data_IF_095094740964
#
_entry.id   IF_095094740964
#
_cell.length_a   1.000
_cell.length_b   1.000
_cell.length_c   1.000
_cell.angle_alpha   90.00
_cell.angle_beta   90.00
_cell.angle_gamma   90.00
#
_symmetry.space_group_name_H-M   'P 1'
#
loop_
_entity.id
_entity.type
_entity.pdbx_description
1 polymer ?
#
# COMPACT_ATOMS: atom_id res chain seq x y z
N UNK A 1 -23.28 10.68 3.42
CA UNK A 1 -22.84 10.25 2.42
C UNK A 1 -23.04 8.68 2.45
N UNK A 2 -23.48 7.95 0.85
CA UNK A 2 -23.80 6.97 0.46
C UNK A 2 -22.05 6.40 0.10
N UNK A 3 -21.95 5.14 -0.20
CA UNK A 3 -20.46 5.06 -0.67
C UNK A 3 -20.09 5.32 -1.94
N UNK A 4 -20.69 5.63 -2.69
CA UNK A 4 -21.09 6.26 -3.96
C UNK A 4 -20.26 7.53 -4.20
N UNK A 5 -20.83 8.76 -3.00
CA UNK A 5 -20.83 9.68 -2.92
C UNK A 5 -19.11 10.38 -2.43
N UNK A 6 -18.67 9.24 -1.50
CA UNK A 6 -17.42 9.26 -1.06
C UNK A 6 -16.40 9.29 -2.54
N UNK A 7 -16.55 8.38 -3.07
CA UNK A 7 -16.15 7.81 -4.45
C UNK A 7 -15.64 9.11 -4.87
N UNK A 8 -16.61 9.64 -5.62
CA UNK A 8 -17.19 10.59 -6.37
C UNK A 8 -16.14 11.88 -5.66
N UNK A 9 -16.88 12.05 -4.82
CA UNK A 9 -15.87 13.23 -3.92
C UNK A 9 -14.04 13.27 -3.62
N UNK A 10 -13.93 11.91 -3.57
CA UNK A 10 -12.55 11.67 -3.78
C UNK A 10 -11.99 11.72 -5.73
N UNK A 11 -12.53 10.95 -6.40
CA UNK A 11 -12.04 11.41 -7.62
C UNK A 11 -12.37 12.30 -8.26
N UNK A 12 -13.29 13.88 -7.73
CA UNK A 12 -13.07 14.83 -8.16
C UNK A 12 -11.85 15.86 -7.53
N UNK A 13 -11.55 15.76 -6.77
CA UNK A 13 -10.34 15.70 -5.61
C UNK A 13 -8.96 16.19 -6.75
N UNK A 14 -8.91 15.32 -7.92
CA UNK A 14 -7.49 14.91 -8.56
C UNK A 14 -6.89 15.76 -7.61
N UNK A 15 -5.65 15.81 -6.84
CA UNK A 15 -4.65 16.70 -6.41
C UNK A 15 -3.77 17.34 -7.76
N UNK A 16 -3.04 18.76 -7.19
CA UNK A 16 -1.76 18.76 -7.99
C UNK A 16 -0.47 17.71 -8.60
N UNK A 17 -0.17 17.22 -9.36
CA UNK A 17 0.95 16.42 -9.75
C UNK A 17 2.06 16.67 -8.61
N UNK A 18 2.17 17.95 -8.27
CA UNK A 18 3.44 18.79 -7.66
C UNK A 18 3.16 17.88 -5.65
N UNK A 19 2.24 17.11 -5.72
CA UNK A 19 1.78 16.86 -4.57
C UNK A 19 2.89 16.02 -3.19
N UNK A 20 3.39 16.17 -2.71
CA UNK A 20 4.58 15.60 -1.95
C UNK A 20 3.84 14.69 -0.38
N UNK A 21 2.77 15.15 -0.03
CA UNK A 21 2.24 14.71 1.25
C UNK A 21 0.57 14.74 0.94
N UNK A 22 0.35 13.09 0.70
CA UNK A 22 -1.45 12.97 0.77
C UNK A 22 -1.72 12.50 2.41
N UNK A 23 -2.89 12.82 2.82
CA UNK A 23 -3.51 12.49 3.73
C UNK A 23 -4.82 12.25 3.49
N UNK A 24 -5.76 10.74 3.96
CA UNK A 24 -7.01 10.43 3.55
C UNK A 24 -7.34 9.98 5.09
N UNK A 25 -8.43 10.37 5.44
CA UNK A 25 -8.94 10.48 6.67
C UNK A 25 -10.58 9.76 6.68
N UNK A 26 -10.93 8.59 6.80
CA UNK A 26 -12.67 8.73 6.87
C UNK A 26 -13.48 8.43 5.74
N UNK A 27 -12.43 7.75 4.70
CA UNK A 27 -12.84 7.11 2.83
C UNK A 27 -13.87 6.21 3.40
N UNK A 28 -14.85 6.63 2.95
CA UNK A 28 -16.18 5.52 2.88
C UNK A 28 -15.92 4.39 1.69
N UNK A 29 -15.53 4.95 0.68
CA UNK A 29 -15.66 4.09 -0.73
C UNK A 29 -14.91 2.90 -0.77
N UNK A 30 -15.15 2.09 -1.58
CA UNK A 30 -14.63 0.65 -1.97
C UNK A 30 -13.50 0.59 -3.10
N UNK A 31 -14.00 1.88 -3.19
CA UNK A 31 -12.70 2.20 -4.99
C UNK A 31 -11.59 3.08 -4.39
N UNK A 32 -10.62 2.90 -5.19
CA UNK A 32 -9.23 3.55 -5.38
C UNK A 32 -9.60 4.73 -6.32
N UNK A 33 -9.06 6.06 -5.93
CA UNK A 33 -9.81 6.93 -7.29
C UNK A 33 -8.65 6.67 -8.36
N UNK A 34 -8.65 7.17 -9.71
CA UNK A 34 -8.09 6.69 -11.07
C UNK A 34 -6.79 7.03 -10.69
N UNK A 35 -6.89 8.87 -10.26
CA UNK A 35 -5.55 9.17 -10.04
C UNK A 35 -4.51 9.03 -9.07
N UNK A 36 -5.08 7.93 -8.46
CA UNK A 36 -4.12 7.00 -7.39
C UNK A 36 -3.96 6.10 -7.92
N UNK A 37 -4.16 5.44 -8.84
CA UNK A 37 -4.03 4.23 -9.56
C UNK A 37 -3.41 4.57 -10.83
N UNK A 38 -3.23 6.05 -11.32
CA UNK A 38 -2.25 6.14 -12.95
C UNK A 38 -0.93 6.64 -12.00
N UNK A 39 -0.25 5.65 -11.47
CA UNK A 39 1.35 6.41 -10.68
C UNK A 39 1.92 7.02 -11.71
N UNK A 40 1.91 7.72 -12.89
CA UNK A 40 2.49 8.43 -13.11
C UNK A 40 2.01 10.04 -13.22
N UNK A 41 1.06 10.40 -12.55
CA UNK A 41 0.63 11.78 -12.25
C UNK A 41 1.29 11.78 -10.93
N UNK A 42 1.70 11.14 -10.14
CA UNK A 42 1.65 11.28 -8.78
C UNK A 42 3.77 11.22 -8.56
N UNK A 43 4.64 11.88 -9.72
CA UNK A 43 5.98 11.71 -9.51
C UNK A 43 6.27 12.05 -8.65
N UNK A 44 5.54 12.93 -7.74
CA UNK A 44 6.31 13.58 -6.95
C UNK A 44 5.78 13.32 -5.56
N UNK A 45 5.16 12.21 -5.14
CA UNK A 45 4.42 11.82 -4.29
C UNK A 45 5.60 11.18 -3.17
N UNK A 46 5.29 11.55 -1.74
CA UNK A 46 7.02 11.01 -1.04
C UNK A 46 5.99 10.63 0.03
N UNK A 47 4.77 11.09 0.54
CA UNK A 47 4.41 10.72 1.53
C UNK A 47 2.73 10.05 1.86
N UNK A 48 2.54 9.01 2.03
CA UNK A 48 0.86 8.65 2.39
C UNK A 48 0.55 8.50 3.72
N UNK A 49 -0.47 8.90 3.99
CA UNK A 49 -1.26 8.92 5.10
C UNK A 49 -2.66 8.36 5.26
N UNK A 50 -3.23 6.99 5.21
CA UNK A 50 -4.34 6.33 5.50
C UNK A 50 -4.77 6.38 6.83
N UNK A 51 -5.97 6.76 7.10
CA UNK A 51 -6.70 6.33 8.32
C UNK A 51 -8.10 6.19 7.94
N UNK A 52 -8.68 4.74 8.63
CA UNK A 52 -10.30 4.69 8.06
C UNK A 52 -10.19 4.44 6.86
N UNK A 53 -9.73 3.93 5.93
CA UNK A 53 -10.41 3.62 4.34
C UNK A 53 -11.06 2.66 5.00
N UNK A 54 -11.95 2.39 3.31
CA UNK A 54 -13.04 1.18 3.24
C UNK A 54 -11.96 0.19 2.76
N UNK A 55 -13.09 -1.02 2.50
CA UNK A 55 -12.98 -2.19 2.41
C UNK A 55 -11.88 -2.65 1.11
N UNK A 56 -11.22 -1.72 0.54
CA UNK A 56 -10.43 -2.04 -0.62
C UNK A 56 -9.15 -1.01 -0.34
N UNK A 57 -8.04 -1.49 -0.47
CA UNK A 57 -6.54 -1.05 -0.39
C UNK A 57 -5.85 -2.03 -1.52
N UNK A 58 -5.90 -1.81 -2.76
CA UNK A 58 -4.87 -2.11 -3.57
C UNK A 58 -3.42 -1.28 -3.02
N UNK A 59 -2.93 -1.90 -2.51
CA UNK A 59 -1.33 -1.14 -1.62
C UNK A 59 -0.23 -1.85 -2.80
N UNK A 60 -0.39 -2.39 -4.20
CA UNK A 60 0.41 -2.62 -5.12
C UNK A 60 -0.06 -1.43 -5.56
N UNK A 61 -1.03 -0.43 -5.59
CA UNK A 61 -0.83 1.16 -6.56
C UNK A 61 0.00 1.78 -5.71
N UNK A 62 0.45 1.85 -4.46
CA UNK A 62 1.46 2.65 -3.76
C UNK A 62 2.26 1.97 -3.86
N UNK A 63 2.86 0.89 -4.13
CA UNK A 63 4.16 0.53 -4.61
C UNK A 63 5.03 0.84 -5.57
N UNK A 64 4.29 0.76 -6.27
CA UNK A 64 4.97 1.88 -7.73
C UNK A 64 4.99 3.08 -7.69
N UNK A 65 4.45 4.26 -6.85
CA UNK A 65 4.73 5.31 -6.64
C UNK A 65 6.04 5.19 -7.01
N UNK A 66 7.15 6.21 -7.71
CA UNK A 66 9.00 5.96 -8.11
C UNK A 66 9.12 6.73 -6.78
N UNK A 67 8.81 8.10 -5.86
CA UNK A 67 9.16 8.75 -4.54
C UNK A 67 8.46 8.26 -3.71
N UNK A 68 7.80 7.61 -3.53
CA UNK A 68 7.36 7.23 -2.32
C UNK A 68 8.50 7.16 -1.15
N UNK A 69 8.59 7.16 -0.22
CA UNK A 69 9.27 7.01 1.01
C UNK A 69 8.87 6.50 2.27
N UNK A 70 7.44 7.63 2.86
CA UNK A 70 6.58 7.32 4.17
C UNK A 70 5.05 6.29 3.27
N UNK A 71 5.16 5.84 4.45
CA UNK A 71 3.57 4.97 3.94
C UNK A 71 2.42 4.89 5.52
N UNK A 72 2.25 5.12 6.02
CA UNK A 72 1.41 4.97 7.58
C UNK A 72 0.20 4.46 6.55
N UNK A 73 -0.51 3.64 7.48
CA UNK A 73 -1.78 3.15 7.22
C UNK A 73 -2.39 2.20 8.69
N UNK A 74 -3.03 2.84 9.08
CA UNK A 74 -4.24 2.70 10.07
C UNK A 74 -5.08 2.27 10.15
N UNK A 75 -6.32 1.20 10.62
CA UNK A 75 -7.76 1.29 10.77
C UNK A 75 -8.10 1.21 9.19
N UNK A 76 -7.65 -0.27 8.37
CA UNK A 76 -8.27 -0.29 7.01
C UNK A 76 -9.68 -0.25 6.75
N UNK A 77 -10.42 0.01 8.06
CA UNK A 77 -11.96 -0.84 8.51
C UNK A 77 -12.99 0.02 9.04
N UNK A 78 -13.54 0.81 7.98
CA UNK A 78 -15.14 1.78 8.24
C UNK A 78 -15.81 0.70 8.19
N UNK A 79 -16.22 0.35 9.64
CA UNK A 79 -17.41 -0.75 10.02
C UNK A 79 -17.06 -1.69 10.10
N UNK A 80 -15.80 -2.13 10.59
CA UNK A 80 -15.61 -3.72 11.10
C UNK A 80 -15.09 -4.84 9.65
N UNK A 81 -15.40 -4.43 8.44
CA UNK A 81 -15.25 -5.33 7.52
C UNK A 81 -14.23 -4.96 6.72
N UNK A 82 -13.12 -4.99 7.15
CA UNK A 82 -11.71 -5.22 6.41
C UNK A 82 -11.20 -6.66 6.60
N UNK A 83 -11.34 -7.02 5.39
CA UNK A 83 -10.99 -8.41 5.34
C UNK A 83 -9.76 -8.60 4.97
N UNK A 84 -8.57 -7.21 4.85
CA UNK A 84 -7.30 -7.00 3.79
C UNK A 84 -6.17 -7.98 4.21
N UNK A 85 -6.34 -8.97 3.89
CA UNK A 85 -5.35 -10.19 4.43
C UNK A 85 -3.86 -10.16 3.95
N UNK A 86 -3.93 -9.37 2.61
CA UNK A 86 -2.39 -9.99 1.85
C UNK A 86 -2.84 -8.19 1.09
N UNK A 87 -1.65 -7.42 1.17
CA UNK A 87 -1.24 -6.33 0.08
C UNK A 87 -0.84 -6.94 -1.28
N UNK A 88 -1.59 -6.73 -2.40
CA UNK A 88 -1.62 -7.33 -3.35
C UNK A 88 -1.35 -5.99 -4.33
N UNK A 89 0.22 -6.32 -5.61
CA UNK A 89 0.29 -6.27 -6.83
C UNK A 89 0.13 -6.61 -7.59
N UNK A 90 -0.41 -6.35 -8.89
CA UNK A 90 -0.63 -7.06 -10.18
C UNK A 90 0.30 -6.92 -11.40
N UNK A 91 0.88 -7.33 -11.99
CA UNK A 91 2.02 -7.38 -13.04
C UNK A 91 1.35 -8.05 -13.81
N UNK A 92 1.43 -7.12 -15.46
CA UNK A 92 0.70 -7.75 -16.61
C UNK A 92 1.88 -8.09 -17.44
N UNK A 93 3.20 -8.11 -17.00
CA UNK A 93 4.47 -8.03 -17.43
C UNK A 93 4.65 -9.45 -16.78
N UNK A 94 4.86 -10.74 -17.14
CA UNK A 94 5.68 -12.05 -17.32
C UNK A 94 6.92 -11.96 -17.06
N UNK A 95 7.50 -10.46 -17.58
CA UNK A 95 9.18 -10.59 -17.24
C UNK A 95 9.43 -10.15 -16.23
N UNK A 96 8.84 -8.86 -15.80
CA UNK A 96 8.69 -8.33 -14.58
C UNK A 96 8.26 -9.03 -13.22
N UNK A 97 7.77 -10.10 -13.32
CA UNK A 97 8.13 -11.47 -11.97
C UNK A 97 9.43 -11.66 -11.49
N UNK A 98 10.40 -11.05 -12.31
CA UNK A 98 11.85 -11.59 -11.70
C UNK A 98 12.27 -10.86 -10.39
N UNK A 99 11.61 -10.01 -10.73
CA UNK A 99 11.77 -9.15 -8.80
C UNK A 99 10.91 -7.93 -9.16
N UNK A 100 9.52 -7.94 -8.85
CA UNK A 100 8.66 -6.54 -9.00
C UNK A 100 9.15 -5.93 -7.87
N UNK A 101 10.22 -5.09 -7.54
CA UNK A 101 10.76 -3.77 -6.41
C UNK A 101 9.62 -2.93 -7.06
N UNK A 102 8.67 -3.44 -5.86
CA UNK A 102 7.89 -2.56 -5.38
C UNK A 102 7.91 -1.46 -4.17
N UNK A 103 7.89 -0.47 -4.11
CA UNK A 103 8.21 0.37 -2.80
C UNK A 103 10.16 0.41 -3.10
N UNK A 104 9.93 1.25 -4.17
CA UNK A 104 11.89 1.30 -4.99
C UNK A 104 12.77 2.50 -3.99
N UNK A 105 11.95 3.40 -3.06
CA UNK A 105 12.45 4.69 -2.06
C UNK A 105 11.60 4.32 -0.60
N UNK A 106 10.44 3.49 -0.32
CA UNK A 106 10.32 3.62 1.00
C UNK A 106 11.61 3.33 1.76
N UNK A 107 11.14 4.10 2.70
CA UNK A 107 12.17 3.79 3.97
C UNK A 107 11.32 3.93 5.36
N UNK A 108 10.00 4.42 5.65
CA UNK A 108 9.30 3.82 6.73
C UNK A 108 7.87 3.65 6.66
N UNK A 109 7.69 2.43 6.87
CA UNK A 109 6.75 1.36 6.81
C UNK A 109 6.07 1.55 8.26
N UNK A 110 4.43 2.07 8.53
CA UNK A 110 3.72 2.18 9.93
C UNK A 110 2.60 1.67 9.20
N UNK A 111 2.26 0.28 9.94
CA UNK A 111 0.91 -0.34 9.81
C UNK A 111 0.40 -0.33 10.93
N UNK A 112 -1.01 -0.07 11.49
CA UNK A 112 -1.95 0.09 12.88
C UNK A 112 -2.93 -0.14 12.76
N UNK A 113 -3.13 -1.30 13.56
CA UNK A 113 -5.03 -1.86 13.89
C UNK A 113 -4.97 -2.53 12.50
N UNK A 114 -4.46 -2.97 11.80
CA UNK A 114 -5.08 -3.94 10.64
C UNK A 114 -4.90 -5.83 11.24
N UNK A 115 -5.78 -5.89 11.88
CA UNK A 115 -5.61 -7.20 12.74
C UNK A 115 -5.71 -8.73 11.77
N UNK A 116 -6.54 -8.48 10.34
CA UNK A 116 -6.40 -9.29 9.50
C UNK A 116 -4.93 -9.71 8.39
N UNK A 117 -3.87 -8.73 8.64
CA UNK A 117 -3.59 -8.72 7.55
C UNK A 117 -2.17 -9.78 7.59
N UNK A 118 -1.84 -10.31 6.69
CA UNK A 118 -1.16 -11.87 7.28
C UNK A 118 0.29 -11.61 6.15
N UNK A 119 0.31 -10.73 5.48
CA UNK A 119 1.72 -10.05 4.54
C UNK A 119 1.50 -9.71 3.04
N UNK A 120 2.04 -9.95 2.29
CA UNK A 120 2.37 -8.68 1.00
C UNK A 120 2.12 -10.37 -0.16
N UNK A 121 1.74 -10.09 -1.55
CA UNK A 121 1.76 -10.90 -2.64
C UNK A 121 1.68 -10.21 -3.68
N UNK A 122 2.62 -11.17 -4.70
CA UNK A 122 2.46 -10.49 -5.90
C UNK A 122 1.50 -11.24 -6.90
N UNK A 123 0.55 -10.50 -7.90
CA UNK A 123 -0.11 -11.64 -8.64
C UNK A 123 -0.03 -11.24 -10.47
N UNK A 124 0.29 -12.35 -10.89
CA UNK A 124 0.58 -12.17 -12.78
C UNK A 124 -1.25 -12.34 -13.57
N UNK A 125 -1.07 -10.85 -13.81
CA UNK A 125 -2.54 -10.94 -14.74
C UNK A 125 -2.91 -12.23 -15.70
N UNK A 126 -1.60 -12.67 -16.20
CA UNK A 126 -1.72 -13.67 -17.57
C UNK A 126 -1.87 -15.07 -16.93
N UNK A 127 -1.05 -15.06 -15.77
CA UNK A 127 -1.42 -16.56 -14.82
C UNK A 127 -1.29 -16.52 -13.58
N UNK A 128 -2.41 -17.20 -13.02
CA UNK A 128 -2.64 -17.36 -11.62
C UNK A 128 -1.43 -17.86 -10.90
N UNK A 129 -0.17 -17.30 -11.12
CA UNK A 129 1.18 -18.19 -10.66
C UNK A 129 1.45 -16.71 -9.38
N UNK A 130 1.43 -17.16 -8.33
CA UNK A 130 2.41 -16.18 -7.14
C UNK A 130 3.09 -15.94 -7.98
N UNK A 131 3.83 -14.37 -8.03
CA UNK A 131 5.07 -13.44 -8.87
C UNK A 131 6.06 -13.87 -7.33
N UNK A 132 7.37 -13.70 -7.70
CA UNK A 132 8.70 -13.18 -6.73
C UNK A 132 8.22 -12.42 -5.51
N UNK A 133 9.66 -12.53 -4.63
CA UNK A 133 9.10 -11.82 -3.42
C UNK A 133 8.80 -9.81 -3.48
N UNK A 134 8.24 -9.28 -2.74
CA UNK A 134 7.95 -7.95 -2.61
C UNK A 134 9.55 -7.55 -1.74
N UNK A 135 10.67 -6.46 -2.19
CA UNK A 135 11.88 -6.18 -1.84
C UNK A 135 11.12 -4.54 -1.15
N UNK A 136 11.50 -4.66 -0.31
CA UNK A 136 11.97 -3.31 0.29
C UNK A 136 13.27 -2.79 0.44
N UNK A 137 14.24 -2.48 -0.54
CA UNK A 137 15.41 -2.13 -0.84
C UNK A 137 15.80 -1.01 0.22
N UNK A 138 15.23 0.20 0.42
CA UNK A 138 15.63 1.50 1.47
C UNK A 138 14.80 1.20 2.80
N UNK A 139 14.12 0.39 3.00
CA UNK A 139 13.52 0.38 4.02
C UNK A 139 13.90 0.51 5.77
N UNK A 140 14.26 1.48 6.38
CA UNK A 140 15.21 1.61 7.58
C UNK A 140 13.95 1.67 8.60
N UNK A 141 12.62 2.04 8.26
CA UNK A 141 11.69 1.95 9.85
C UNK A 141 10.57 1.43 9.13
N UNK A 142 10.03 0.01 10.33
CA UNK A 142 8.72 -0.75 10.46
C UNK A 142 8.81 -0.50 12.16
N UNK A 143 7.14 -0.13 12.15
CA UNK A 143 6.52 0.06 12.93
C UNK A 143 5.05 -0.68 12.94
N UNK A 144 4.93 -1.77 13.42
CA UNK A 144 3.81 -2.93 13.21
C UNK A 144 3.07 -2.95 14.64
N UNK A 145 1.59 -2.00 14.63
CA UNK A 145 0.78 -2.48 16.24
C UNK A 145 -0.57 -3.08 15.93
N UNK A 146 -1.00 -3.90 16.22
CA UNK A 146 -2.34 -4.89 16.34
C UNK A 146 -2.56 -5.17 14.95
N UNK A 147 -1.42 -6.00 14.44
CA UNK A 147 -1.11 -6.54 13.03
C UNK A 147 -1.50 -7.96 13.27
N UNK A 148 -1.98 -8.84 12.11
CA UNK A 148 -2.36 -9.89 12.06
C UNK A 148 -1.31 -10.83 11.39
N UNK A 149 -0.33 -10.24 11.09
CA UNK A 149 1.12 -11.08 11.01
C UNK A 149 1.54 -12.35 11.38
N UNK A 150 1.12 -13.77 11.10
CA UNK A 150 1.55 -14.63 12.06
C UNK A 150 3.05 -14.88 11.99
N UNK A 151 3.84 -14.35 10.87
CA UNK A 151 4.96 -15.09 10.96
C UNK A 151 5.40 -13.73 10.21
N UNK A 152 6.99 -13.46 10.49
CA UNK A 152 7.89 -12.67 9.54
C UNK A 152 7.76 -12.78 8.32
N UNK A 153 7.04 -12.24 7.60
CA UNK A 153 6.93 -12.28 6.10
C UNK A 153 8.72 -12.57 5.56
N UNK A 154 8.68 -13.51 4.42
CA UNK A 154 10.31 -13.61 3.72
C UNK A 154 10.61 -12.18 2.79
N UNK A 155 9.84 -11.20 2.51
CA UNK A 155 10.40 -9.83 1.89
C UNK A 155 10.39 -8.76 3.79
N UNK A 156 10.51 -9.10 4.44
CA UNK A 156 11.45 -8.97 5.78
C UNK A 156 13.27 -9.61 6.21
N UNK A 157 12.98 -10.28 5.54
CA UNK A 157 14.22 -11.26 5.60
C UNK A 157 15.05 -10.62 4.81
N UNK A 158 16.15 -10.23 5.25
CA UNK A 158 17.51 -9.20 4.68
C UNK A 158 17.29 -7.61 4.29
N UNK A 159 16.36 -7.18 5.02
CA UNK A 159 16.64 -5.91 5.42
C UNK A 159 17.77 -5.40 6.41
N UNK A 160 18.89 -5.07 5.00
CA UNK A 160 20.09 -4.48 5.40
C UNK A 160 20.33 -3.40 6.13
N UNK A 161 19.18 -2.55 5.20
CA UNK A 161 19.17 -1.03 5.57
C UNK A 161 18.24 -1.06 6.82
N UNK A 162 17.51 -1.83 7.65
CA UNK A 162 16.71 -1.96 8.85
C UNK A 162 17.46 -1.51 9.98
N UNK A 163 16.82 0.16 10.45
CA UNK A 163 17.17 0.38 11.55
C UNK A 163 16.74 0.62 12.86
N UNK A 164 14.95 0.60 12.69
CA UNK A 164 14.09 0.54 13.59
C UNK A 164 12.99 -1.15 13.25
N UNK A 165 12.71 -1.48 14.34
CA UNK A 165 11.68 -2.57 14.09
C UNK A 165 10.83 -1.99 15.83
N UNK A 166 9.46 -2.19 15.16
CA UNK A 166 8.49 -1.69 16.59
C UNK A 166 7.57 -2.88 16.56
N UNK A 167 7.29 -3.54 17.20
CA UNK A 167 6.04 -4.41 17.08
C UNK A 167 5.24 -4.21 18.41
#
# INVERSE_FOLDING_TARGET
>A
GSSGDNEMLLEGFQPNANLRELWIRGYRGERIPSWLDDNHYFSNLEEIFIVNWGTCVCFGAFGRLPHLKRLDLKRLDIGGLSNLEYVESTTTDPSALSAAVLFPRLEVLILRCLPKLKGWRTMCASSSSVAGPIIFPRLRYIQLRSVGLEIVPEEFQGLSSLQYLGI
#
